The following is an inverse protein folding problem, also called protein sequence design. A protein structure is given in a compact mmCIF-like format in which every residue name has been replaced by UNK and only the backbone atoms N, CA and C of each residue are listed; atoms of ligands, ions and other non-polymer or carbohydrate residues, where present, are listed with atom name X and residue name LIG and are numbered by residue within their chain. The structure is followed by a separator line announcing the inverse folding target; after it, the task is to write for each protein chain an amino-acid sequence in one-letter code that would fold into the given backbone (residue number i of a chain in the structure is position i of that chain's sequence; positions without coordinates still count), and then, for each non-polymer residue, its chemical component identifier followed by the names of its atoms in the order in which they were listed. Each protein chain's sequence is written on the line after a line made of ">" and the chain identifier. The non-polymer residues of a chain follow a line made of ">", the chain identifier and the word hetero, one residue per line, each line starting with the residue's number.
data_IF_890799368110
#
_entry.id   IF_890799368110
#
_cell.length_a   1.000
_cell.length_b   1.000
_cell.length_c   1.000
_cell.angle_alpha   90.00
_cell.angle_beta   90.00
_cell.angle_gamma   90.00
#
_symmetry.space_group_name_H-M   'P 1'
#
loop_
_entity.id
_entity.type
_entity.pdbx_description
1 polymer ?
#
# COMPACT_ATOMS: atom_id res chain seq x y z
N UNK A 1 -9.89 16.96 -8.90
CA UNK A 1 -8.82 15.55 -7.59
C UNK A 1 -7.61 15.84 -7.33
N UNK A 2 -6.79 16.40 -8.37
CA UNK A 2 -5.34 16.85 -7.81
C UNK A 2 -5.60 18.31 -7.27
N UNK A 3 -6.35 19.21 -7.43
CA UNK A 3 -6.56 20.50 -6.45
C UNK A 3 -6.43 20.20 -5.55
N UNK A 4 -7.57 19.38 -4.64
CA UNK A 4 -7.75 18.95 -3.24
C UNK A 4 -6.80 18.35 -2.64
N UNK A 5 -6.25 17.39 -3.88
CA UNK A 5 -4.88 16.21 -3.28
C UNK A 5 -3.84 17.44 -2.55
N UNK A 6 -3.53 18.61 -3.49
CA UNK A 6 -2.45 19.19 -3.18
C UNK A 6 -2.35 19.89 -1.91
N UNK A 7 -3.87 20.37 -1.05
CA UNK A 7 -3.64 20.44 -0.03
C UNK A 7 -3.67 19.91 1.21
N UNK A 8 -3.28 18.54 1.02
CA UNK A 8 -2.89 17.45 1.78
C UNK A 8 -1.54 16.83 1.73
N UNK A 9 -1.06 16.99 0.58
CA UNK A 9 0.08 16.53 -0.13
C UNK A 9 1.49 16.84 1.01
N UNK A 10 1.44 17.50 1.93
CA UNK A 10 2.26 17.47 2.96
C UNK A 10 1.88 16.01 3.96
N UNK A 11 0.53 15.71 4.26
CA UNK A 11 0.26 14.80 5.42
C UNK A 11 0.55 13.32 4.36
N UNK A 12 0.47 13.38 3.38
CA UNK A 12 0.45 12.57 2.35
C UNK A 12 2.17 12.08 2.45
N UNK A 13 3.36 13.14 2.02
CA UNK A 13 4.33 12.80 2.32
C UNK A 13 5.25 12.01 3.68
N UNK A 14 4.49 12.63 4.56
CA UNK A 14 4.82 11.97 6.04
C UNK A 14 4.49 10.43 6.19
N UNK A 15 2.87 10.32 5.48
CA UNK A 15 2.36 9.01 5.57
C UNK A 15 3.20 7.88 4.29
N UNK A 16 4.01 8.29 3.66
CA UNK A 16 4.95 7.41 2.49
C UNK A 16 5.89 7.80 3.14
N UNK A 17 6.51 8.78 3.90
CA UNK A 17 7.95 7.98 4.83
C UNK A 17 7.61 7.62 5.52
N UNK A 18 6.66 7.42 6.37
CA UNK A 18 6.61 6.29 7.52
C UNK A 18 6.31 4.99 6.95
N UNK A 19 5.87 5.29 5.87
CA UNK A 19 5.38 3.78 5.06
C UNK A 19 6.77 2.85 4.56
N UNK A 20 8.19 4.05 4.15
CA UNK A 20 8.95 3.30 3.98
C UNK A 20 9.90 2.53 4.74
N UNK A 21 9.62 3.58 6.39
CA UNK A 21 10.42 3.11 7.13
C UNK A 21 9.82 1.24 7.79
N UNK A 22 8.56 1.68 7.83
CA UNK A 22 8.21 0.47 8.05
C UNK A 22 8.65 -0.79 7.13
N UNK A 23 8.71 -0.93 5.88
CA UNK A 23 8.65 -1.45 4.78
C UNK A 23 10.16 -1.80 4.91
N UNK A 24 11.14 -1.05 5.14
CA UNK A 24 12.48 -1.10 5.50
C UNK A 24 12.95 -1.91 6.41
N UNK A 25 11.94 -1.92 7.50
CA UNK A 25 12.26 -2.69 9.08
C UNK A 25 11.53 -4.22 8.32
N UNK A 26 10.62 -4.60 8.02
CA UNK A 26 10.02 -5.57 7.18
C UNK A 26 11.49 -6.31 6.21
N UNK A 27 11.85 -5.55 5.61
CA UNK A 27 12.94 -6.22 4.98
C UNK A 27 14.08 -6.46 5.32
N UNK A 28 14.65 -5.89 6.54
CA UNK A 28 16.07 -6.31 7.81
C UNK A 28 15.56 -7.42 7.84
N UNK A 29 14.31 -7.98 8.85
CA UNK A 29 14.11 -8.59 9.51
C UNK A 29 14.50 -10.28 8.97
N UNK A 30 14.53 -10.42 8.03
CA UNK A 30 14.89 -11.52 7.21
C UNK A 30 16.34 -11.94 7.23
N UNK A 31 17.21 -10.74 6.89
CA UNK A 31 18.84 -10.77 7.19
C UNK A 31 19.26 -10.85 8.70
N UNK A 32 18.25 -10.24 10.11
CA UNK A 32 18.71 -10.47 11.39
C UNK A 32 18.45 -12.24 11.71
N UNK A 33 17.51 -12.59 11.15
CA UNK A 33 17.07 -14.15 11.04
C UNK A 33 18.30 -14.97 10.75
N UNK A 34 18.93 -14.52 9.32
CA UNK A 34 20.16 -15.08 8.81
C UNK A 34 21.21 -15.03 9.79
N UNK A 35 21.16 -14.00 10.41
CA UNK A 35 22.55 -13.79 10.99
C UNK A 35 22.13 -15.06 12.43
N UNK A 36 21.14 -14.93 12.42
CA UNK A 36 20.88 -15.61 14.03
C UNK A 36 20.93 -17.31 14.13
N UNK A 37 20.63 -17.54 12.84
CA UNK A 37 21.05 -19.01 12.26
C UNK A 37 22.08 -19.05 12.27
N UNK A 38 22.58 -18.14 11.07
CA UNK A 38 24.49 -18.82 10.76
C UNK A 38 25.28 -18.61 11.78
N UNK A 39 25.20 -17.52 12.57
CA UNK A 39 26.61 -17.22 13.64
C UNK A 39 25.94 -17.35 15.02
N UNK A 40 24.38 -17.36 15.53
CA UNK A 40 24.60 -18.36 16.41
C UNK A 40 24.23 -19.32 16.82
N UNK A 41 23.54 -20.17 15.72
CA UNK A 41 23.09 -21.64 15.88
C UNK A 41 24.43 -22.03 15.42
N UNK A 42 24.63 -21.95 13.89
CA UNK A 42 25.86 -22.62 13.12
C UNK A 42 26.96 -22.79 13.63
N UNK A 43 27.05 -21.29 14.10
CA UNK A 43 28.56 -20.45 14.47
C UNK A 43 29.74 -20.91 13.92
N UNK A 44 29.99 -20.78 12.76
CA UNK A 44 30.15 -20.74 11.06
C UNK A 44 32.17 -19.54 11.27
N UNK A 45 31.82 -18.74 12.55
CA UNK A 45 32.56 -17.82 12.43
C UNK A 45 33.69 -18.06 13.65
N UNK A 46 32.88 -18.86 14.74
CA UNK A 46 33.87 -19.11 15.68
C UNK A 46 34.14 -20.72 16.31
N UNK A 47 34.37 -21.25 15.19
CA UNK A 47 34.75 -22.75 15.06
C UNK A 47 33.87 -23.93 15.40
N UNK A 48 32.38 -23.79 15.30
CA UNK A 48 30.84 -24.41 15.63
C UNK A 48 31.24 -24.27 17.05
N UNK A 49 31.23 -22.92 18.02
CA UNK A 49 30.92 -23.09 19.32
C UNK A 49 29.35 -22.13 19.09
N UNK A 50 28.69 -22.24 19.86
CA UNK A 50 26.85 -21.78 19.73
C UNK A 50 27.46 -20.19 20.59
N UNK A 51 27.59 -19.14 20.14
CA UNK A 51 27.13 -18.22 21.03
C UNK A 51 25.97 -17.36 21.56
N UNK A 52 25.20 -18.57 22.22
CA UNK A 52 23.83 -18.03 22.56
C UNK A 52 23.65 -16.77 23.07
N UNK A 53 24.87 -16.15 23.79
CA UNK A 53 24.91 -15.00 24.40
C UNK A 53 24.56 -13.26 22.53
N UNK A 54 25.23 -13.96 21.79
CA UNK A 54 24.92 -13.29 20.29
C UNK A 54 23.68 -13.83 19.78
N UNK A 55 23.12 -14.88 19.91
CA UNK A 55 21.42 -14.83 20.30
C UNK A 55 20.51 -14.18 20.54
N UNK A 56 20.95 -13.78 21.87
CA UNK A 56 19.76 -13.19 22.80
C UNK A 56 20.29 -11.89 22.84
N UNK A 57 21.48 -11.42 22.39
CA UNK A 57 21.76 -9.92 21.85
C UNK A 57 20.86 -9.83 20.83
N UNK A 58 21.08 -10.53 19.80
CA UNK A 58 20.33 -9.94 18.17
C UNK A 58 19.29 -10.25 18.78
N UNK A 59 18.48 -11.31 18.85
CA UNK A 59 16.54 -10.96 19.28
C UNK A 59 16.59 -10.42 19.94
N UNK A 60 17.07 -9.36 21.11
CA UNK A 60 16.33 -8.39 21.84
C UNK A 60 16.54 -7.66 20.59
N UNK A 61 17.82 -6.93 20.11
CA UNK A 61 17.59 -5.92 19.08
C UNK A 61 16.88 -5.75 17.77
N UNK A 62 15.87 -7.47 17.35
CA UNK A 62 14.81 -7.63 16.85
C UNK A 62 13.82 -7.07 17.17
N UNK A 63 13.55 -7.59 18.17
CA UNK A 63 12.09 -6.91 19.08
C UNK A 63 12.29 -5.52 18.99
N UNK A 64 12.97 -4.66 19.26
CA UNK A 64 13.55 -3.41 19.26
C UNK A 64 12.94 -2.47 17.77
N UNK A 65 13.86 -3.48 16.75
CA UNK A 65 13.18 -2.65 15.40
C UNK A 65 11.79 -3.31 14.55
N UNK A 66 11.59 -4.66 15.51
CA UNK A 66 10.28 -4.22 15.55
C UNK A 66 9.11 -3.36 15.49
N UNK A 67 9.74 -3.24 16.58
CA UNK A 67 8.71 -2.15 17.71
C UNK A 67 8.45 -0.77 17.17
N UNK A 68 9.65 -0.58 16.44
CA UNK A 68 10.30 0.51 15.93
C UNK A 68 9.25 0.62 15.04
N UNK A 69 9.20 -0.21 13.84
CA UNK A 69 8.66 -1.18 12.91
C UNK A 69 7.32 -0.58 12.46
N UNK A 70 6.31 -1.29 14.03
CA UNK A 70 4.95 -1.17 14.14
C UNK A 70 4.26 -0.23 14.06
N UNK A 71 5.61 0.67 15.40
CA UNK A 71 5.02 2.13 15.50
C UNK A 71 5.10 2.74 14.36
N UNK A 72 5.91 3.01 13.30
CA UNK A 72 5.88 3.77 12.07
C UNK A 72 4.35 2.88 10.90
N UNK A 73 4.09 2.19 11.06
CA UNK A 73 3.08 1.69 10.25
C UNK A 73 1.92 1.95 10.78
N UNK A 74 1.48 1.82 12.28
CA UNK A 74 0.68 3.15 12.65
C UNK A 74 0.20 3.88 12.64
N UNK A 75 1.60 4.97 12.98
CA UNK A 75 2.07 6.17 12.56
C UNK A 75 1.74 6.41 10.87
N UNK A 76 1.75 6.07 10.10
CA UNK A 76 1.41 5.74 8.78
C UNK A 76 -0.02 6.10 8.37
N UNK A 77 -0.59 4.78 9.15
CA UNK A 77 -2.30 4.38 9.12
C UNK A 77 -2.70 5.51 9.48
N UNK A 78 -2.46 6.24 10.88
CA UNK A 78 -3.52 7.22 11.23
C UNK A 78 -3.36 8.49 10.36
N UNK A 79 -2.25 8.63 9.93
CA UNK A 79 -1.63 9.80 8.69
C UNK A 79 -2.55 9.25 7.33
N UNK A 80 -2.45 8.43 6.94
CA UNK A 80 -3.50 8.06 5.43
C UNK A 80 -4.94 8.20 6.08
N UNK A 81 -5.05 7.71 7.00
CA UNK A 81 -6.72 7.98 7.24
C UNK A 81 -7.33 9.25 7.70
N UNK A 82 -6.49 10.27 8.23
CA UNK A 82 -6.68 11.39 8.87
C UNK A 82 -6.66 12.09 7.42
N UNK A 83 -5.87 12.04 6.54
CA UNK A 83 -6.03 12.71 5.03
C UNK A 83 -6.84 12.20 4.54
N UNK A 84 -7.19 11.11 4.28
CA UNK A 84 -8.02 10.41 3.48
C UNK A 84 -9.70 11.13 3.94
N UNK A 85 -10.03 11.15 5.21
CA UNK A 85 -10.99 11.59 5.79
C UNK A 85 -11.71 12.90 5.49
N UNK A 86 -10.29 13.61 6.00
CA UNK A 86 -10.40 15.13 5.22
C UNK A 86 -10.76 15.82 4.04
N UNK A 87 -10.06 15.02 3.34
CA UNK A 87 -10.19 14.82 1.74
C UNK A 87 -11.54 14.39 1.32
N UNK A 88 -12.01 13.50 2.09
CA UNK A 88 -13.75 13.20 1.60
C UNK A 88 -14.75 14.02 2.22
N UNK A 89 -14.36 14.30 3.56
CA UNK A 89 -15.33 15.77 3.74
C UNK A 89 -15.35 17.06 3.04
N UNK A 90 -14.08 17.47 2.79
CA UNK A 90 -13.97 18.55 1.50
C UNK A 90 -14.51 18.29 0.47
N UNK A 91 -14.60 17.02 -0.60
CA UNK A 91 -15.37 16.51 -1.60
C UNK A 91 -16.96 16.25 -1.10
N UNK A 92 -17.94 16.02 -0.32
CA UNK A 92 -18.58 15.68 0.33
C UNK A 92 -19.34 17.26 0.55
N UNK A 93 -18.88 18.27 1.05
CA UNK A 93 -19.20 19.66 1.14
C UNK A 93 -19.20 20.44 -0.40
N UNK A 94 -18.31 20.08 -0.82
CA UNK A 94 -18.45 20.93 -2.34
C UNK A 94 -19.15 20.24 -3.65
N UNK A 95 -19.44 19.02 -2.86
CA UNK A 95 -20.66 18.34 -3.92
C UNK A 95 -22.20 18.47 -3.25
N UNK A 96 -21.99 18.81 -1.86
CA UNK A 96 -23.25 19.33 -1.38
C UNK A 96 -23.94 20.73 -1.62
N UNK A 97 -22.53 21.61 -1.53
CA UNK A 97 -22.97 22.82 -2.24
C UNK A 97 -23.41 23.37 -3.76
N UNK A 98 -22.91 22.32 -4.66
CA UNK A 98 -22.68 21.98 -6.19
C UNK A 98 -24.62 21.98 -6.25
N UNK A 99 -24.76 20.64 -5.57
CA UNK A 99 -26.39 20.22 -5.38
C UNK A 99 -27.16 21.01 -5.00
N UNK A 100 -27.08 22.25 -4.15
CA UNK A 100 -27.99 23.07 -3.27
C UNK A 100 -27.93 24.19 -4.17
N UNK A 101 -27.46 24.29 -5.66
CA UNK A 101 -27.56 25.38 -5.98
C UNK A 101 -27.91 24.84 -7.30
N UNK A 102 -28.34 23.54 -7.45
CA UNK A 102 -29.09 22.87 -8.95
C UNK A 102 -30.44 23.45 -8.98
N UNK A 103 -31.04 23.88 -10.67
CA UNK A 103 -32.42 24.25 -10.45
C UNK A 103 -33.03 23.20 -10.61
N UNK A 104 -34.66 23.22 -10.15
CA UNK A 104 -35.39 22.35 -10.10
C UNK A 104 -35.40 21.09 -11.35
N UNK A 105 -35.89 21.48 -12.21
CA UNK A 105 -35.44 20.97 -13.78
C UNK A 105 -34.03 20.04 -13.83
N UNK A 106 -33.04 20.48 -13.09
CA UNK A 106 -31.98 19.55 -12.98
C UNK A 106 -31.97 18.62 -12.03
N UNK A 107 -32.67 19.14 -10.63
CA UNK A 107 -32.55 18.07 -9.56
C UNK A 107 -33.72 16.79 -10.31
N UNK A 108 -34.77 16.94 -10.88
CA UNK A 108 -35.66 15.91 -11.33
C UNK A 108 -34.92 15.40 -12.38
N UNK A 109 -34.16 15.58 -13.22
CA UNK A 109 -33.38 14.76 -14.33
C UNK A 109 -32.27 14.10 -13.63
N UNK A 110 -31.77 14.25 -12.18
CA UNK A 110 -30.92 13.81 -12.01
C UNK A 110 -31.66 12.54 -10.63
N UNK A 111 -32.30 12.95 -10.40
CA UNK A 111 -33.26 11.97 -9.18
C UNK A 111 -32.48 12.37 -7.63
N UNK A 112 -33.37 12.67 -6.75
CA UNK A 112 -32.87 12.76 -5.38
C UNK A 112 -31.74 11.50 -4.80
N UNK A 113 -32.41 10.19 -5.24
CA UNK A 113 -31.90 9.25 -4.94
C UNK A 113 -30.20 8.67 -5.58
N UNK A 114 -30.25 9.68 -6.74
CA UNK A 114 -28.99 9.27 -7.44
C UNK A 114 -27.84 10.04 -7.10
N UNK A 115 -28.61 11.15 -6.50
CA UNK A 115 -27.71 11.96 -6.13
C UNK A 115 -26.94 11.72 -4.54
N UNK A 116 -27.89 11.46 -3.91
CA UNK A 116 -27.65 10.73 -2.53
C UNK A 116 -26.36 9.57 -2.62
N UNK A 117 -26.48 8.75 -3.95
CA UNK A 117 -25.28 7.50 -4.14
C UNK A 117 -24.32 7.76 -4.37
N UNK A 118 -24.38 9.12 -5.24
CA UNK A 118 -23.08 9.86 -5.37
C UNK A 118 -22.35 10.28 -4.44
N UNK A 119 -23.29 11.28 -3.48
CA UNK A 119 -22.42 12.17 -2.34
C UNK A 119 -22.26 11.17 -1.44
N UNK A 120 -22.23 10.33 -1.31
CA UNK A 120 -22.19 8.68 -0.31
C UNK A 120 -21.53 7.66 -0.49
N UNK A 121 -21.46 7.06 -1.38
CA UNK A 121 -20.95 5.59 -2.28
C UNK A 121 -19.71 6.30 -2.67
N UNK A 122 -19.62 6.99 -4.02
CA UNK A 122 -19.00 7.16 -4.73
C UNK A 122 -17.87 8.14 -4.26
N UNK A 123 -17.84 9.21 -3.02
CA UNK A 123 -17.05 9.76 -2.46
C UNK A 123 -16.48 9.32 -1.38
N UNK A 124 -16.98 7.93 -0.93
CA UNK A 124 -16.43 6.99 -0.10
C UNK A 124 -15.61 5.73 -0.93
N UNK A 125 -15.65 5.69 -1.79
CA UNK A 125 -14.74 4.82 -2.79
C UNK A 125 -13.87 5.58 -3.36
N UNK A 126 -13.79 7.06 -3.87
CA UNK A 126 -12.64 7.76 -4.39
C UNK A 126 -11.94 7.75 -2.89
N UNK A 127 -12.41 7.97 -1.76
CA UNK A 127 -11.63 8.29 -1.00
C UNK A 127 -10.76 6.84 -0.22
N UNK A 128 -11.82 5.69 -0.45
CA UNK A 128 -10.65 4.08 -0.24
C UNK A 128 -9.69 4.30 -1.21
N UNK A 129 -9.89 4.64 -2.40
CA UNK A 129 -8.93 4.52 -3.49
C UNK A 129 -7.52 5.15 -3.28
N UNK A 130 -7.74 6.69 -3.11
CA UNK A 130 -6.95 7.44 -2.39
C UNK A 130 -6.30 6.48 -1.73
N UNK A 131 -6.60 6.42 -0.09
CA UNK A 131 -5.89 5.38 1.18
C UNK A 131 -5.74 4.79 0.51
N UNK A 132 -5.86 3.23 -0.35
CA UNK A 132 -5.56 2.42 -0.97
C UNK A 132 -3.89 2.35 -1.61
N UNK A 133 -4.04 3.55 -2.55
CA UNK A 133 -3.15 4.09 -3.19
C UNK A 133 -1.90 4.61 -2.60
N UNK A 134 -2.19 5.86 -1.48
CA UNK A 134 -1.71 6.24 -0.90
C UNK A 134 -0.12 4.71 -0.18
N UNK A 135 -1.56 4.49 0.46
CA UNK A 135 -0.64 2.81 1.15
C UNK A 135 -0.08 1.77 0.76
N UNK A 136 -1.31 1.01 0.14
CA UNK A 136 -1.08 0.07 -0.55
C UNK A 136 -0.21 0.02 -2.19
N UNK A 137 -0.33 0.87 -2.70
CA UNK A 137 0.50 1.39 -3.83
C UNK A 137 1.91 1.48 -3.64
N UNK A 138 2.47 2.54 -2.58
CA UNK A 138 3.82 2.81 -2.50
C UNK A 138 4.47 1.66 -1.43
N UNK A 139 3.16 0.71 -0.57
CA UNK A 139 4.08 -0.41 -0.44
C UNK A 139 3.91 -2.07 -1.28
N UNK A 140 3.38 -1.64 -1.98
CA UNK A 140 4.11 -2.71 -3.18
C UNK A 140 4.72 -2.71 -4.21
N UNK A 141 5.47 -1.23 -4.24
CA UNK A 141 6.04 -0.69 -4.95
C UNK A 141 7.58 -0.94 -4.29
N UNK A 142 7.57 -0.63 -3.11
CA UNK A 142 8.66 -0.48 -1.95
C UNK A 142 8.95 -2.06 -1.81
N UNK A 143 8.55 -3.24 -1.78
CA UNK A 143 8.60 -4.14 -1.66
C UNK A 143 8.88 -4.62 -2.92
N UNK A 144 8.30 -4.57 -4.26
CA UNK A 144 9.33 -5.18 -5.29
C UNK A 144 10.37 -4.63 -5.89
N UNK A 145 10.77 -3.44 -5.47
CA UNK A 145 11.90 -2.71 -5.83
C UNK A 145 13.13 -3.03 -4.36
N UNK A 146 12.69 -2.99 -2.94
CA UNK A 146 13.36 -3.14 -2.13
C UNK A 146 14.22 -4.93 -1.74
N UNK A 147 12.40 -5.66 -1.42
CA UNK A 147 12.37 -6.80 -1.67
C UNK A 147 13.51 -7.72 -2.83
N UNK A 148 12.86 -7.60 -3.77
CA UNK A 148 14.60 -7.78 -5.22
C UNK A 148 15.79 -7.37 -4.74
N UNK A 149 16.03 -6.23 -4.19
CA UNK A 149 17.49 -5.78 -3.60
C UNK A 149 17.73 -6.39 -2.92
N UNK A 150 17.14 -6.93 -1.70
CA UNK A 150 17.42 -7.74 -0.12
C UNK A 150 17.85 -8.91 -0.44
N UNK A 151 16.82 -9.76 -1.84
CA UNK A 151 16.58 -11.21 -2.08
C UNK A 151 18.60 -11.04 -2.65
N UNK A 152 18.77 -10.40 -3.59
CA UNK A 152 19.74 -9.90 -4.61
C UNK A 152 21.41 -9.88 -3.44
N UNK A 153 21.27 -9.06 -2.37
CA UNK A 153 22.55 -9.25 -0.90
C UNK A 153 22.28 -10.61 -0.21
N UNK A 154 21.25 -11.02 -0.01
CA UNK A 154 21.67 -12.41 0.52
C UNK A 154 22.32 -13.51 0.00
N UNK A 155 21.66 -13.89 -1.35
CA UNK A 155 22.71 -14.84 -2.00
C UNK A 155 22.72 -14.90 -3.70
N UNK A 156 23.71 -15.06 -4.28
CA UNK A 156 24.49 -14.63 -5.49
C UNK A 156 23.41 -15.44 -6.16
N UNK A 157 23.16 -16.88 -5.58
CA UNK A 157 22.91 -18.24 -6.50
C UNK A 157 21.17 -17.76 -6.89
N UNK A 158 20.24 -17.66 -6.09
CA UNK A 158 19.40 -16.71 -6.31
C UNK A 158 19.13 -15.99 -7.25
N UNK A 159 20.18 -14.36 -7.98
CA UNK A 159 20.32 -13.74 -8.65
C UNK A 159 19.60 -14.31 -10.14
N UNK A 160 19.81 -15.19 -10.89
CA UNK A 160 18.99 -15.45 -11.80
C UNK A 160 17.94 -16.02 -11.71
N UNK A 161 17.70 -16.40 -10.70
CA UNK A 161 16.03 -17.16 -10.36
C UNK A 161 14.93 -15.56 -10.37
N UNK A 162 15.63 -14.84 -9.95
CA UNK A 162 14.66 -13.55 -9.72
C UNK A 162 14.71 -13.05 -10.72
N UNK A 163 15.70 -12.74 -11.73
CA UNK A 163 15.98 -12.03 -12.98
C UNK A 163 14.82 -12.62 -13.40
N UNK A 164 14.50 -13.96 -13.95
CA UNK A 164 13.52 -14.42 -14.85
C UNK A 164 12.07 -14.43 -13.93
N UNK A 165 11.88 -14.92 -12.54
CA UNK A 165 10.74 -14.58 -11.93
C UNK A 165 9.96 -13.24 -11.87
N UNK A 166 10.81 -12.17 -11.73
CA UNK A 166 9.94 -11.05 -11.73
C UNK A 166 9.26 -10.71 -12.98
N UNK A 167 10.33 -10.55 -14.28
CA UNK A 167 9.82 -10.43 -15.83
C UNK A 167 8.53 -11.81 -16.17
N UNK A 168 8.73 -12.70 -15.43
CA UNK A 168 7.31 -13.79 -15.85
C UNK A 168 6.25 -13.20 -14.63
N UNK A 169 6.53 -12.92 -13.33
CA UNK A 169 5.01 -11.89 -12.79
C UNK A 169 4.60 -11.07 -13.61
N UNK A 170 5.10 -10.39 -13.85
CA UNK A 170 4.86 -8.97 -14.80
C UNK A 170 4.05 -9.03 -15.79
N UNK A 171 4.66 -10.35 -16.33
CA UNK A 171 4.07 -11.19 -17.97
C UNK A 171 2.41 -11.10 -17.07
N UNK A 172 2.44 -12.15 -16.48
CA UNK A 172 1.45 -13.28 -15.90
C UNK A 172 0.06 -11.54 -15.66
N UNK A 173 0.76 -11.18 -14.77
CA UNK A 173 0.23 -9.62 -14.21
C UNK A 173 -0.77 -9.19 -15.51
N UNK A 174 0.25 -8.28 -16.58
CA UNK A 174 0.09 -8.21 -17.21
C UNK A 174 -1.34 -8.79 -18.53
N UNK A 175 -1.38 -9.82 -18.87
CA UNK A 175 -2.08 -10.91 -19.19
C UNK A 175 -3.53 -11.08 -18.84
N UNK A 176 -3.14 -11.11 -17.33
CA UNK A 176 -4.60 -11.07 -16.34
C UNK A 176 -5.06 -9.64 -16.81
N UNK A 177 -4.90 -8.93 -16.59
CA UNK A 177 -5.20 -7.14 -16.86
C UNK A 177 -5.50 -7.10 -17.91
N UNK A 178 -4.70 -7.40 -18.83
CA UNK A 178 -5.03 -6.95 -20.37
C UNK A 178 -6.87 -7.69 -20.37
N UNK A 179 -6.80 -9.29 -20.68
CA UNK A 179 -7.90 -9.93 -20.60
C UNK A 179 -9.32 -9.32 -19.47
N UNK A 180 -9.10 -8.84 -18.31
CA UNK A 180 -9.76 -9.21 -17.38
C UNK A 180 -10.46 -7.77 -17.80
N UNK A 181 -9.63 -6.51 -18.26
CA UNK A 181 -10.42 -5.20 -18.82
C UNK A 181 -11.74 -5.32 -19.67
N UNK A 182 -11.47 -5.99 -20.92
CA UNK A 182 -12.67 -5.97 -21.69
C UNK A 182 -13.73 -6.86 -21.33
N UNK A 183 -13.53 -7.54 -20.34
CA UNK A 183 -14.41 -8.66 -19.55
C UNK A 183 -15.46 -7.41 -18.56
N UNK A 184 -14.74 -6.87 -18.04
CA UNK A 184 -15.24 -5.66 -16.99
C UNK A 184 -15.92 -4.73 -17.73
N UNK A 185 -15.68 -4.25 -19.12
CA UNK A 185 -16.71 -3.18 -19.88
C UNK A 185 -17.45 -3.93 -20.53
N UNK A 186 -17.91 -5.03 -20.82
CA UNK A 186 -18.81 -6.29 -21.45
C UNK A 186 -19.90 -6.28 -20.12
N UNK A 187 -19.30 -6.60 -19.10
CA UNK A 187 -20.37 -6.64 -18.17
C UNK A 187 -20.52 -5.10 -17.48
N UNK A 188 -20.12 -4.18 -17.47
CA UNK A 188 -20.94 -3.29 -17.49
C UNK A 188 -22.11 -2.28 -18.15
N UNK A 189 -22.12 -2.98 -19.40
CA UNK A 189 -22.73 -2.64 -20.57
C UNK A 189 -24.11 -3.54 -20.59
N UNK A 190 -23.99 -4.75 -19.89
CA UNK A 190 -24.82 -5.55 -20.04
C UNK A 190 -26.20 -5.03 -18.92
N UNK A 191 -25.30 -4.56 -17.60
CA UNK A 191 -25.54 -4.25 -16.39
C UNK A 191 -26.59 -2.68 -17.23
N UNK A 192 -25.95 -2.24 -17.49
CA UNK A 192 -26.45 -0.67 -18.36
C UNK A 192 -27.84 -0.91 -18.84
N UNK A 193 -27.70 -2.35 -19.71
CA UNK A 193 -28.81 -2.72 -20.86
C UNK A 193 -29.99 -3.10 -19.89
N UNK A 194 -30.17 -3.53 -18.46
CA UNK A 194 -31.03 -3.81 -17.35
C UNK A 194 -31.68 -2.78 -16.68
N UNK A 195 -30.67 -1.95 -16.59
CA UNK A 195 -31.41 -0.50 -15.96
C UNK A 195 -31.97 0.50 -16.79
#
# INVERSE_FOLDING_TARGET
>A
MLKYMKKYWFAAFFAAMFMIGEVAVDLIQPAMMEKIVNEGILGINNGGVSDMNLVVSTGIRMILVVICGGTSGILCGVLTNWCGQNFGNEIRKACFERIMHFSFEQTDRFSAGSLITRITSDITQVQNLMMQFTRGGIRCLMFLIGGSFALLRLDMSFRPVIMIAIPLILLDVAFIVWKTNPLFTLLQNRLDSMN
#
